data_IF_189131420580
#
_entry.id   IF_189131420580
#
_cell.length_a   1.000
_cell.length_b   1.000
_cell.length_c   1.000
_cell.angle_alpha   90.00
_cell.angle_beta   90.00
_cell.angle_gamma   90.00
#
_symmetry.space_group_name_H-M   'P 1'
#
loop_
_entity.id
_entity.type
_entity.pdbx_description
1 polymer ?
#
# COMPACT_ATOMS: atom_id res chain seq x y z
N UNK A 1 9.96 -47.32 -22.22
CA UNK A 1 8.74 -47.14 -23.23
C UNK A 1 7.53 -46.88 -22.74
N UNK A 2 6.76 -46.50 -22.27
CA UNK A 2 4.92 -46.07 -21.77
C UNK A 2 4.79 -44.40 -21.28
N UNK A 3 4.24 -43.73 -21.95
CA UNK A 3 3.88 -42.50 -22.22
C UNK A 3 2.83 -42.36 -21.90
N UNK A 4 2.41 -41.67 -20.71
CA UNK A 4 1.35 -41.32 -20.01
C UNK A 4 0.94 -39.98 -20.58
N UNK A 5 -0.31 -40.07 -21.11
CA UNK A 5 -0.99 -38.75 -21.48
C UNK A 5 -1.64 -38.63 -20.38
N UNK A 6 -1.57 -37.34 -19.99
CA UNK A 6 -2.79 -36.37 -19.41
C UNK A 6 -3.14 -35.54 -20.08
N UNK A 7 -4.28 -34.88 -20.15
CA UNK A 7 -5.18 -34.30 -20.47
C UNK A 7 -4.85 -32.75 -19.94
N UNK A 8 -5.32 -31.49 -20.79
CA UNK A 8 -5.48 -30.46 -20.02
C UNK A 8 -6.69 -30.12 -19.49
N UNK A 9 -6.97 -30.51 -18.45
CA UNK A 9 -8.22 -29.72 -17.32
C UNK A 9 -7.92 -28.26 -17.59
N UNK A 10 -9.13 -27.74 -18.28
CA UNK A 10 -9.54 -26.56 -18.09
C UNK A 10 -9.50 -26.32 -16.70
N UNK A 11 -8.69 -25.41 -16.27
CA UNK A 11 -9.45 -24.92 -14.87
C UNK A 11 -9.92 -23.57 -15.44
N UNK A 12 -11.67 -23.88 -15.21
CA UNK A 12 -12.83 -22.83 -15.49
C UNK A 12 -12.30 -21.56 -13.83
N UNK A 13 -11.65 -20.70 -14.60
CA UNK A 13 -11.58 -19.04 -14.30
C UNK A 13 -13.24 -19.03 -13.50
N UNK A 14 -13.30 -19.24 -12.56
CA UNK A 14 -13.86 -18.97 -11.48
C UNK A 14 -14.22 -17.31 -11.30
N UNK A 15 -15.00 -16.51 -12.27
CA UNK A 15 -15.19 -15.40 -11.62
C UNK A 15 -16.28 -14.84 -10.60
N UNK A 16 -15.92 -15.09 -9.75
CA UNK A 16 -16.14 -14.52 -8.48
C UNK A 16 -16.44 -12.81 -8.76
N UNK A 17 -17.98 -12.42 -8.29
CA UNK A 17 -18.30 -11.19 -8.93
C UNK A 17 -18.00 -10.46 -7.45
N UNK A 18 -16.74 -8.99 -8.15
CA UNK A 18 -16.54 -8.15 -6.85
C UNK A 18 -17.19 -7.98 -6.21
N UNK A 19 -17.54 -8.39 -5.00
CA UNK A 19 -18.33 -8.19 -3.76
C UNK A 19 -17.00 -7.28 -3.11
N UNK A 20 -17.60 -5.50 -3.11
CA UNK A 20 -16.63 -4.84 -2.31
C UNK A 20 -16.56 -5.30 -0.80
N UNK A 21 -15.42 -5.39 -0.52
CA UNK A 21 -15.48 -5.65 0.91
C UNK A 21 -15.30 -4.02 1.67
N UNK A 22 -16.44 -3.82 2.78
CA UNK A 22 -16.27 -2.59 3.53
C UNK A 22 -15.04 -2.77 4.82
N UNK A 23 -13.93 -3.54 4.33
CA UNK A 23 -13.28 -3.89 5.27
C UNK A 23 -12.06 -2.33 5.27
N UNK A 24 -12.03 -1.67 6.75
CA UNK A 24 -11.73 -0.49 6.93
C UNK A 24 -10.29 -1.46 7.64
N UNK A 25 -9.15 -0.96 6.82
CA UNK A 25 -7.48 -0.93 6.67
C UNK A 25 -7.18 -1.11 7.96
N UNK A 26 -5.89 -1.52 8.59
CA UNK A 26 -5.55 -1.35 9.72
C UNK A 26 -5.21 0.27 10.20
N UNK A 27 -4.67 0.77 9.03
CA UNK A 27 -3.91 2.14 8.44
C UNK A 27 -5.47 3.29 9.56
N UNK A 28 -6.49 2.89 8.59
CA UNK A 28 -7.37 3.94 8.78
C UNK A 28 -8.34 3.78 10.13
N UNK A 29 -8.21 2.26 10.37
CA UNK A 29 -8.44 2.16 12.48
C UNK A 29 -7.87 2.75 13.14
N UNK A 30 -6.62 3.15 12.79
CA UNK A 30 -5.62 3.59 13.78
C UNK A 30 -5.58 5.17 13.34
N UNK A 31 -6.07 5.63 12.42
CA UNK A 31 -6.02 7.21 11.93
C UNK A 31 -7.39 7.46 12.51
N UNK A 32 -8.17 6.74 12.68
CA UNK A 32 -9.44 7.16 13.43
C UNK A 32 -9.31 6.94 15.13
N UNK A 33 -8.58 6.51 15.64
CA UNK A 33 -8.64 6.25 17.15
C UNK A 33 -7.79 7.61 17.11
N UNK A 34 -6.30 7.62 16.47
CA UNK A 34 -5.58 8.72 16.99
C UNK A 34 -6.48 10.42 17.08
N UNK A 35 -7.35 10.40 15.74
CA UNK A 35 -8.58 11.51 15.55
C UNK A 35 -9.45 11.95 16.84
N UNK A 36 -9.74 10.55 17.27
CA UNK A 36 -10.74 10.36 18.26
C UNK A 36 -10.23 10.96 19.55
N UNK A 37 -8.72 10.33 19.90
CA UNK A 37 -7.55 10.77 20.90
C UNK A 37 -7.40 12.33 20.81
N UNK A 38 -7.06 12.47 19.51
CA UNK A 38 -6.40 14.50 19.65
C UNK A 38 -8.08 15.65 19.78
N UNK A 39 -9.31 14.90 19.38
CA UNK A 39 -10.12 15.88 19.68
C UNK A 39 -10.71 15.62 21.04
N UNK A 40 -10.51 14.67 21.85
CA UNK A 40 -10.94 14.42 23.52
C UNK A 40 -9.89 15.28 24.17
N UNK A 41 -8.78 15.25 23.90
CA UNK A 41 -8.00 15.40 24.44
C UNK A 41 -8.06 17.25 24.45
N UNK A 42 -8.26 17.43 23.20
CA UNK A 42 -8.54 19.18 22.74
C UNK A 42 -9.56 19.34 24.01
N UNK A 43 -10.15 18.78 24.01
CA UNK A 43 -11.69 19.44 24.65
C UNK A 43 -11.37 19.32 26.08
N UNK A 44 -10.59 18.60 26.79
CA UNK A 44 -10.55 18.21 27.89
C UNK A 44 -9.06 19.18 28.77
N UNK A 45 -8.40 19.57 28.03
CA UNK A 45 -7.25 20.11 28.47
C UNK A 45 -6.94 21.82 27.33
N UNK A 46 -8.09 21.52 26.42
CA UNK A 46 -8.00 23.33 25.63
C UNK A 46 -6.74 22.99 24.79
N UNK A 47 -6.99 24.14 23.50
CA UNK A 47 -5.93 23.78 22.49
C UNK A 47 -4.38 24.03 22.61
N UNK A 48 -4.39 25.20 23.70
CA UNK A 48 -2.66 25.17 24.13
C UNK A 48 -1.91 24.60 24.95
N UNK A 49 -2.67 23.26 25.36
CA UNK A 49 -1.85 22.23 26.07
C UNK A 49 -0.83 21.57 25.38
N UNK A 50 0.43 21.27 25.35
CA UNK A 50 1.78 20.63 24.60
C UNK A 50 0.82 19.34 24.46
N UNK A 51 -0.19 18.23 25.21
CA UNK A 51 -0.24 17.52 24.95
C UNK A 51 -1.49 17.46 23.58
N UNK A 52 -2.00 18.37 23.79
CA UNK A 52 -2.67 18.31 22.39
C UNK A 52 -2.74 19.02 21.40
N UNK A 53 -1.08 19.41 21.42
CA UNK A 53 -0.06 19.43 19.83
C UNK A 53 0.33 17.95 19.83
N UNK A 54 0.94 17.20 21.16
CA UNK A 54 1.33 15.75 20.65
C UNK A 54 0.63 14.91 20.05
N UNK A 55 -0.53 15.18 20.36
CA UNK A 55 -1.86 14.21 19.89
C UNK A 55 -2.40 14.72 18.36
N UNK A 56 -2.26 15.92 17.88
CA UNK A 56 -2.14 16.13 16.81
C UNK A 56 -1.22 15.87 15.61
N UNK A 57 0.29 16.08 16.09
CA UNK A 57 1.72 15.63 15.55
C UNK A 57 1.20 13.93 15.19
N UNK A 58 1.01 13.54 16.09
CA UNK A 58 0.61 12.04 15.73
C UNK A 58 -0.53 11.52 14.54
N UNK A 59 -1.52 12.48 14.54
CA UNK A 59 -2.65 12.94 13.59
C UNK A 59 -1.41 13.02 12.33
N UNK A 60 -0.88 13.80 12.07
CA UNK A 60 0.42 14.56 11.02
C UNK A 60 0.94 13.44 10.60
N UNK A 61 1.85 12.65 11.05
CA UNK A 61 2.72 11.97 11.54
C UNK A 61 1.79 10.61 10.47
N UNK A 62 0.75 10.14 10.99
CA UNK A 62 -0.16 8.99 10.27
C UNK A 62 -0.13 8.97 8.91
N UNK A 63 -0.57 10.39 8.61
CA UNK A 63 -1.06 10.91 7.17
C UNK A 63 -0.26 11.01 6.43
N UNK A 64 1.11 11.82 7.06
CA UNK A 64 2.53 11.88 6.36
C UNK A 64 2.52 10.13 5.95
N UNK A 65 2.78 9.69 6.79
CA UNK A 65 3.41 8.47 6.21
C UNK A 65 2.30 7.56 5.55
N UNK A 66 1.23 7.84 5.46
CA UNK A 66 0.51 7.10 4.52
C UNK A 66 0.66 8.06 3.25
N UNK A 67 0.81 9.24 2.85
CA UNK A 67 0.74 9.86 1.80
C UNK A 67 2.28 9.40 0.71
N UNK A 68 3.41 9.51 2.32
CA UNK A 68 4.51 9.08 1.42
C UNK A 68 4.95 7.88 1.07
N UNK A 69 4.03 6.49 1.46
CA UNK A 69 3.98 5.80 0.79
C UNK A 69 3.36 5.49 -0.58
N UNK A 70 2.43 6.61 -0.99
CA UNK A 70 1.69 6.58 -2.28
C UNK A 70 2.54 7.32 -2.93
N UNK A 71 4.07 7.61 -2.87
CA UNK A 71 4.54 8.35 -3.80
C UNK A 71 5.27 6.57 -5.08
N UNK A 72 4.64 5.83 -5.40
CA UNK A 72 4.97 4.97 -6.79
C UNK A 72 5.33 5.60 -7.66
N UNK A 73 6.99 5.75 -7.74
CA UNK A 73 7.25 6.45 -8.37
C UNK A 73 7.23 5.30 -9.52
N UNK A 74 6.50 5.58 -10.77
CA UNK A 74 6.39 4.83 -11.93
C UNK A 74 8.04 4.25 -12.76
N UNK A 75 8.62 5.15 -12.45
CA UNK A 75 10.01 4.89 -13.37
C UNK A 75 10.72 3.84 -12.07
N UNK A 76 10.00 3.15 -10.88
CA UNK A 76 10.89 2.31 -10.37
C UNK A 76 10.29 0.59 -10.70
N UNK A 77 9.08 0.90 -11.52
CA UNK A 77 8.60 -0.54 -11.82
C UNK A 77 9.56 -1.13 -13.02
N UNK A 78 9.57 0.04 -13.84
CA UNK A 78 10.74 -0.25 -15.19
C UNK A 78 11.56 -0.47 -14.85
N UNK A 79 12.41 0.39 -13.94
CA UNK A 79 13.99 0.18 -13.27
C UNK A 79 13.86 -1.62 -13.13
N UNK A 80 13.55 -1.76 -11.85
CA UNK A 80 12.89 -2.76 -11.40
C UNK A 80 12.80 -3.92 -12.27
N UNK A 81 11.93 -4.09 -13.05
CA UNK A 81 11.49 -4.61 -14.79
C UNK A 81 13.23 -4.82 -15.25
N UNK A 82 14.25 -3.86 -15.73
CA UNK A 82 15.10 -3.83 -16.48
C UNK A 82 16.35 -4.81 -15.52
N UNK A 83 16.04 -4.17 -14.30
CA UNK A 83 17.41 -5.17 -13.04
C UNK A 83 16.78 -6.46 -13.18
N UNK A 84 15.81 -7.18 -13.15
CA UNK A 84 15.84 -8.18 -13.59
C UNK A 84 15.52 -8.79 -14.79
N UNK A 85 15.53 -8.50 -15.87
CA UNK A 85 15.66 -8.71 -17.06
C UNK A 85 16.49 -7.63 -17.91
N UNK A 86 17.84 -8.40 -17.54
CA UNK A 86 19.26 -7.24 -18.46
C UNK A 86 19.02 -7.50 -19.65
N UNK A 87 18.95 -8.77 -20.29
CA UNK A 87 18.62 -9.28 -21.45
C UNK A 87 17.49 -8.83 -22.14
N UNK A 88 16.19 -8.30 -21.95
CA UNK A 88 15.35 -8.09 -22.23
C UNK A 88 15.69 -7.01 -23.75
N UNK A 89 14.83 -6.71 -24.42
CA UNK A 89 15.32 -5.46 -25.38
C UNK A 89 14.96 -4.46 -24.96
N UNK A 90 14.49 -3.95 -24.73
CA UNK A 90 13.74 -2.36 -23.68
C UNK A 90 14.84 -1.93 -22.46
N UNK A 91 15.80 -3.26 -22.19
CA UNK A 91 16.93 -3.26 -21.00
C UNK A 91 18.16 -3.66 -21.25
N UNK A 92 18.58 -3.30 -22.16
CA UNK A 92 19.89 -3.40 -23.18
C UNK A 92 20.44 -1.82 -22.83
N UNK A 93 21.76 -2.08 -22.36
CA UNK A 93 22.27 -0.79 -22.16
C UNK A 93 23.50 -1.24 -22.66
N UNK A 94 23.96 -0.11 -23.41
CA UNK A 94 25.57 -0.64 -24.36
C UNK A 94 26.35 0.62 -23.98
N UNK A 95 28.06 0.24 -23.39
CA UNK A 95 28.62 0.94 -23.48
C UNK A 95 29.27 1.50 -24.87
N UNK A 96 29.17 2.83 -24.99
CA UNK A 96 29.69 4.02 -26.17
C UNK A 96 31.18 4.45 -25.65
#
# INVERSE_FOLDING_TARGET
MANTTITPTTASTTSTPLKAPSSKSAFETQLQAALEHARRLTEMQGPESIEVALAWETVEELQTAKAGHQKVNPTIAFVRYCAENPGAAEARVYDV
#
